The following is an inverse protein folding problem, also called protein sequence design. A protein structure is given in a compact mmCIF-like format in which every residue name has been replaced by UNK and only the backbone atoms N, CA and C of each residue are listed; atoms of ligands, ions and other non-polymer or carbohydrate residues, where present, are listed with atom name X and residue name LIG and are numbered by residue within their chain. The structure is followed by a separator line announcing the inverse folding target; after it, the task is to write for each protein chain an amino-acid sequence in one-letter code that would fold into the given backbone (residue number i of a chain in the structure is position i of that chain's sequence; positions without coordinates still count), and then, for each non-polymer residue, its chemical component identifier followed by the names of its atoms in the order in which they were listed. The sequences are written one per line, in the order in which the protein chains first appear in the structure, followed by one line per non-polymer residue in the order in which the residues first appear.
data_IF_387992919869
#
_entry.id   IF_387992919869
#
_cell.length_a   1.000
_cell.length_b   1.000
_cell.length_c   1.000
_cell.angle_alpha   90.00
_cell.angle_beta   90.00
_cell.angle_gamma   90.00
#
_symmetry.space_group_name_H-M   'P 1'
#
loop_
_entity.id
_entity.type
_entity.pdbx_description
1 polymer ?
#
# COMPACT_ATOMS: atom_id res chain seq x y z
N UNK A 1 22.49 -1.55 -20.29
CA UNK A 1 20.81 -2.32 -19.27
C UNK A 1 20.28 -1.32 -18.50
N UNK A 2 21.86 -1.16 -17.52
CA UNK A 2 21.38 -0.50 -16.34
C UNK A 2 20.43 0.85 -16.54
N UNK A 3 20.75 2.10 -17.08
CA UNK A 3 19.90 2.99 -17.06
C UNK A 3 18.55 2.74 -17.36
N UNK A 4 18.29 1.78 -18.50
CA UNK A 4 16.89 1.65 -18.60
C UNK A 4 15.84 1.17 -17.61
N UNK A 5 16.18 0.11 -16.80
CA UNK A 5 15.77 0.03 -15.95
C UNK A 5 15.80 0.64 -14.41
N UNK A 6 16.95 2.10 -14.54
CA UNK A 6 16.86 2.65 -13.34
C UNK A 6 15.84 4.32 -14.35
N UNK A 7 15.70 4.08 -15.20
CA UNK A 7 14.61 5.03 -16.17
C UNK A 7 13.27 4.29 -15.90
N UNK A 8 12.98 3.29 -16.03
CA UNK A 8 12.02 2.40 -15.67
C UNK A 8 11.22 2.61 -14.04
N UNK A 9 12.09 2.43 -13.34
CA UNK A 9 11.99 2.04 -12.10
C UNK A 9 11.80 3.50 -11.33
N UNK A 10 12.30 4.99 -11.83
CA UNK A 10 11.93 6.27 -11.71
C UNK A 10 10.63 6.88 -12.16
N UNK A 11 9.51 6.18 -13.30
CA UNK A 11 8.72 6.77 -13.87
C UNK A 11 7.47 5.91 -13.16
N UNK A 12 8.00 4.43 -12.51
CA UNK A 12 6.80 4.31 -11.39
C UNK A 12 6.66 4.95 -10.34
N UNK A 13 8.08 4.95 -9.75
CA UNK A 13 7.50 6.04 -8.65
C UNK A 13 6.71 7.34 -8.70
N UNK A 14 7.03 8.01 -10.18
CA UNK A 14 6.70 9.56 -10.32
C UNK A 14 5.82 9.51 -10.31
N UNK A 15 4.24 7.89 -11.38
CA UNK A 15 3.62 7.97 -11.37
C UNK A 15 2.54 7.57 -10.19
N UNK A 16 3.29 6.61 -9.02
CA UNK A 16 2.74 6.24 -7.84
C UNK A 16 2.89 7.56 -6.83
N UNK A 17 3.86 8.59 -6.55
CA UNK A 17 3.96 9.82 -6.17
C UNK A 17 2.19 10.54 -6.37
N UNK A 18 2.43 11.18 -7.34
CA UNK A 18 1.64 11.82 -8.62
C UNK A 18 0.24 11.03 -7.99
N UNK A 19 -0.19 9.67 -8.34
CA UNK A 19 -1.35 9.32 -7.86
C UNK A 19 -1.97 8.98 -6.16
N UNK A 20 -0.61 9.31 -5.31
CA UNK A 20 -0.78 9.32 -4.09
C UNK A 20 -1.30 11.16 -3.67
N UNK A 21 -0.63 11.85 -4.35
CA UNK A 21 -1.54 13.01 -4.16
C UNK A 21 -2.42 13.50 -4.43
N UNK A 22 -2.37 12.93 -5.87
CA UNK A 22 -4.28 13.16 -6.45
C UNK A 22 -5.15 12.44 -5.42
N UNK A 23 -4.86 11.27 -5.36
CA UNK A 23 -5.87 10.38 -3.93
C UNK A 23 -5.95 11.60 -3.10
N UNK A 24 -4.76 12.27 -2.13
CA UNK A 24 -4.91 13.18 -0.96
C UNK A 24 -5.60 14.20 -1.29
N UNK A 25 -5.23 14.82 -2.63
CA UNK A 25 -6.68 15.88 -2.96
C UNK A 25 -8.26 15.72 -2.65
N UNK A 26 -7.95 14.39 -3.88
CA UNK A 26 -9.80 14.34 -3.69
C UNK A 26 -10.04 13.81 -2.32
N UNK A 27 -9.49 13.15 -1.55
CA UNK A 27 -9.82 12.45 -0.42
C UNK A 27 -9.81 14.16 0.32
N UNK A 28 -9.11 14.78 0.40
CA UNK A 28 -9.21 16.34 1.54
C UNK A 28 -10.62 16.94 0.89
N UNK A 29 -11.35 16.96 -0.69
CA UNK A 29 -12.15 17.19 -1.13
C UNK A 29 -11.29 18.52 -1.67
N UNK A 30 -10.10 18.89 -1.94
CA UNK A 30 -9.55 20.18 -1.99
C UNK A 30 -9.59 20.06 -4.06
N UNK A 31 -10.15 20.84 -4.33
CA UNK A 31 -10.27 20.74 -5.78
C UNK A 31 -9.25 21.79 -6.29
N UNK A 32 -8.87 22.68 -5.88
CA UNK A 32 -8.34 23.72 -6.04
C UNK A 32 -7.00 23.00 -6.47
N UNK A 33 -6.39 22.53 -5.18
CA UNK A 33 -5.02 21.93 -4.72
C UNK A 33 -5.08 21.22 -6.19
N UNK A 34 -5.64 20.45 -6.27
CA UNK A 34 -6.15 18.98 -7.60
C UNK A 34 -5.71 19.84 -9.09
N UNK A 35 -6.34 21.08 -9.25
CA UNK A 35 -5.79 21.93 -10.56
C UNK A 35 -5.33 21.99 -10.83
N UNK A 36 -4.47 22.41 -9.76
CA UNK A 36 -3.10 23.55 -9.73
C UNK A 36 -2.40 22.35 -9.82
N UNK A 37 -2.07 21.08 -8.88
CA UNK A 37 -1.46 19.74 -9.06
C UNK A 37 -1.39 19.55 -10.67
N UNK A 38 -2.32 18.98 -11.19
CA UNK A 38 -2.79 18.76 -12.68
C UNK A 38 -1.99 19.67 -13.51
N UNK A 39 -2.25 20.78 -13.53
CA UNK A 39 -1.38 22.04 -14.24
C UNK A 39 0.10 21.43 -14.14
N UNK A 40 0.61 22.16 -13.17
CA UNK A 40 2.12 21.51 -12.86
C UNK A 40 2.48 20.46 -13.52
N UNK A 41 2.01 19.58 -12.98
CA UNK A 41 2.20 17.90 -14.23
C UNK A 41 2.09 17.88 -15.28
N UNK A 42 1.14 18.25 -15.85
CA UNK A 42 1.06 18.66 -17.55
C UNK A 42 2.49 19.46 -17.68
N UNK A 43 2.72 20.72 -16.94
CA UNK A 43 3.81 21.19 -17.30
C UNK A 43 5.38 20.71 -17.53
N UNK A 44 5.45 19.84 -16.25
CA UNK A 44 6.64 19.20 -15.86
C UNK A 44 6.31 18.02 -17.13
N UNK A 45 5.36 17.56 -17.32
CA UNK A 45 5.28 16.35 -18.66
C UNK A 45 5.68 16.77 -19.70
N UNK A 46 5.16 18.05 -20.61
CA UNK A 46 5.48 18.73 -21.34
C UNK A 46 6.80 19.19 -21.57
N UNK A 47 7.36 19.92 -20.61
CA UNK A 47 8.86 20.06 -20.34
C UNK A 47 10.03 18.70 -20.74
N UNK A 48 10.04 17.73 -19.98
CA UNK A 48 10.42 16.23 -19.98
C UNK A 48 10.44 15.57 -21.41
N UNK A 49 9.15 15.84 -22.05
CA UNK A 49 8.93 14.86 -23.37
C UNK A 49 9.72 15.55 -24.69
N UNK A 50 9.67 17.17 -24.72
CA UNK A 50 10.92 17.93 -25.60
C UNK A 50 12.26 17.43 -25.43
N UNK A 51 12.88 16.55 -24.92
CA UNK A 51 13.94 15.76 -24.40
C UNK A 51 14.10 14.57 -25.21
N UNK A 52 13.05 14.08 -25.69
CA UNK A 52 12.97 13.12 -26.15
C UNK A 52 12.20 12.56 -27.02
N UNK A 53 12.95 13.32 -27.96
CA UNK A 53 12.85 13.32 -29.44
C UNK A 53 14.04 12.12 -30.28
N UNK A 54 13.29 10.94 -30.06
CA UNK A 54 13.45 10.10 -31.03
C UNK A 54 13.94 8.49 -30.32
N UNK A 55 13.45 7.27 -29.98
CA UNK A 55 13.72 6.39 -31.11
C UNK A 55 12.29 5.65 -30.95
N UNK A 56 11.50 5.16 -32.38
CA UNK A 56 10.89 3.98 -32.58
C UNK A 56 11.13 2.42 -32.23
N UNK A 57 10.86 1.75 -31.51
CA UNK A 57 10.45 0.21 -32.17
C UNK A 57 9.55 -0.47 -31.33
N UNK A 58 9.13 -1.76 -32.01
CA UNK A 58 8.18 -2.68 -31.86
C UNK A 58 8.14 -3.47 -30.71
N UNK A 59 7.17 -3.77 -30.11
CA UNK A 59 7.22 -5.40 -29.40
C UNK A 59 7.75 -6.35 -29.66
N UNK A 60 7.80 -7.48 -28.58
CA UNK A 60 7.66 -8.61 -28.04
C UNK A 60 8.69 -9.31 -26.58
N UNK A 61 8.26 -10.48 -25.98
CA UNK A 61 6.80 -11.24 -25.58
C UNK A 61 7.53 -12.37 -25.11
N UNK A 62 7.23 -12.54 -24.00
CA UNK A 62 7.32 -13.97 -23.06
C UNK A 62 6.80 -13.81 -21.49
N UNK A 63 6.29 -14.82 -21.37
CA UNK A 63 5.79 -15.44 -20.21
C UNK A 63 7.09 -16.53 -19.79
N UNK A 64 7.42 -16.58 -18.25
CA UNK A 64 7.79 -17.55 -17.81
C UNK A 64 7.18 -17.81 -16.49
N UNK A 65 6.91 -19.07 -15.81
CA UNK A 65 6.20 -19.55 -14.49
C UNK A 65 7.39 -20.40 -13.89
N UNK A 66 7.61 -19.99 -12.82
CA UNK A 66 8.83 -20.91 -11.34
C UNK A 66 7.61 -21.42 -10.45
N UNK A 67 6.93 -22.55 -10.25
CA UNK A 67 6.75 -23.45 -9.45
C UNK A 67 7.70 -23.81 -8.45
N UNK A 68 7.61 -23.82 -6.94
CA UNK A 68 8.49 -24.23 -5.91
C UNK A 68 7.64 -24.97 -5.51
N UNK A 69 7.91 -26.68 -5.36
CA UNK A 69 7.85 -27.48 -4.30
C UNK A 69 8.27 -27.75 -3.19
N UNK A 70 7.65 -28.18 -2.15
CA UNK A 70 7.78 -29.10 -0.72
C UNK A 70 9.10 -29.73 -0.72
N UNK A 71 9.26 -30.17 0.45
CA UNK A 71 9.80 -31.08 0.81
C UNK A 71 11.48 -31.08 1.32
N UNK A 72 12.21 -31.47 2.08
CA UNK A 72 11.69 -33.02 2.99
C UNK A 72 12.54 -32.75 4.28
N UNK A 73 12.17 -33.80 4.97
CA UNK A 73 12.55 -33.87 7.01
C UNK A 73 14.13 -34.87 6.87
N UNK A 74 14.74 -35.36 8.37
CA UNK A 74 15.14 -35.94 8.91
C UNK A 74 16.90 -35.68 8.45
N UNK A 75 17.67 -35.56 9.86
CA UNK A 75 17.78 -36.42 11.34
C UNK A 75 18.95 -36.06 11.68
N UNK A 76 19.13 -36.72 13.13
CA UNK A 76 19.62 -37.94 14.15
C UNK A 76 19.35 -37.40 15.42
N UNK A 77 20.20 -38.59 15.99
CA UNK A 77 20.77 -39.03 17.34
C UNK A 77 22.07 -38.98 17.88
N UNK A 78 22.86 -38.74 19.06
CA UNK A 78 22.29 -39.56 20.20
C UNK A 78 23.29 -38.59 20.91
N UNK A 79 23.89 -39.10 22.07
CA UNK A 79 24.06 -39.87 23.47
C UNK A 79 24.33 -39.00 24.61
N UNK A 80 23.28 -38.93 25.80
CA UNK A 80 23.75 -39.69 27.39
C UNK A 80 24.73 -40.13 28.06
N UNK A 81 24.89 -39.33 29.20
CA UNK A 81 25.18 -39.86 30.50
C UNK A 81 26.51 -39.49 30.87
N UNK A 82 26.57 -38.91 32.14
CA UNK A 82 27.49 -38.80 33.56
C UNK A 82 27.33 -38.41 34.86
N UNK A 83 27.75 -39.14 35.85
CA UNK A 83 27.36 -38.61 37.20
C UNK A 83 28.33 -37.30 37.57
N UNK A 84 28.05 -36.86 38.66
CA UNK A 84 28.59 -35.93 39.20
C UNK A 84 29.68 -36.42 40.33
N UNK A 85 30.77 -35.80 40.03
CA UNK A 85 31.91 -36.01 41.20
C UNK A 85 31.87 -35.23 42.16
N UNK A 86 32.57 -35.12 42.98
CA UNK A 86 32.70 -33.99 43.99
C UNK A 86 33.47 -33.00 43.65
N UNK A 87 34.14 -31.92 44.07
CA UNK A 87 34.91 -30.89 43.58
C UNK A 87 36.19 -31.40 44.53
N UNK A 88 37.31 -31.15 43.89
CA UNK A 88 38.76 -31.32 43.66
C UNK A 88 39.16 -29.35 44.03
N UNK A 89 39.81 -29.44 44.80
CA UNK A 89 40.19 -28.09 44.94
C UNK A 89 41.65 -27.93 44.14
N UNK A 90 41.60 -27.41 42.83
CA UNK A 90 43.38 -26.92 42.23
C UNK A 90 42.65 -25.33 41.49
N UNK A 91 43.76 -24.98 42.04
CA UNK A 91 43.85 -23.24 41.80
C UNK A 91 43.74 -22.94 40.12
N UNK A 92 42.43 -22.72 39.52
CA UNK A 92 42.44 -22.51 38.32
C UNK A 92 42.89 -20.71 38.14
N UNK A 93 43.61 -20.58 37.21
CA UNK A 93 44.43 -19.27 37.62
C UNK A 93 43.14 -18.10 36.99
N UNK A 94 42.77 -17.41 37.94
CA UNK A 94 41.63 -16.59 37.79
C UNK A 94 41.79 -15.88 36.25
N UNK A 95 41.03 -16.33 35.26
CA UNK A 95 40.83 -15.47 33.92
C UNK A 95 40.32 -14.37 34.10
N UNK A 96 41.20 -13.48 33.73
CA UNK A 96 40.97 -12.35 33.28
C UNK A 96 40.08 -11.83 32.45
N UNK A 97 39.04 -12.68 32.61
CA UNK A 97 38.14 -11.89 31.84
C UNK A 97 38.31 -10.29 31.07
N UNK A 98 38.78 -10.45 29.60
CA UNK A 98 38.91 -8.55 29.27
C UNK A 98 37.30 -8.30 29.54
N UNK A 99 37.57 -7.11 30.30
CA UNK A 99 36.31 -6.18 30.65
C UNK A 99 35.42 -5.98 29.51
N UNK A 100 34.02 -5.99 29.91
CA UNK A 100 32.86 -5.46 28.39
C UNK A 100 33.14 -3.99 28.67
N UNK A 101 34.24 -3.83 27.33
CA UNK A 101 33.87 -2.49 27.40
C UNK A 101 32.49 -1.60 26.53
N UNK A 102 31.91 -1.70 27.48
CA UNK A 102 30.69 -0.71 27.12
C UNK A 102 30.66 0.04 26.01
N UNK A 103 30.22 -0.28 24.66
CA UNK A 103 30.72 0.26 23.33
C UNK A 103 29.46 0.80 23.31
N UNK A 104 29.39 2.59 23.59
CA UNK A 104 28.51 3.33 23.04
C UNK A 104 28.44 3.76 21.79
N UNK A 105 27.27 3.40 21.16
CA UNK A 105 27.47 4.00 19.69
C UNK A 105 25.90 5.07 19.95
N UNK A 106 26.51 5.93 19.05
CA UNK A 106 25.73 6.72 19.15
C UNK A 106 24.43 6.86 17.59
N UNK A 107 23.48 7.57 17.57
CA UNK A 107 22.79 7.79 16.18
C UNK A 107 23.19 8.06 15.27
N UNK A 108 24.40 9.02 15.66
CA UNK A 108 25.67 9.33 14.52
C UNK A 108 26.36 8.46 13.75
N UNK A 109 26.53 7.56 14.36
CA UNK A 109 27.32 6.62 14.13
C UNK A 109 26.64 5.40 12.81
N UNK A 110 25.60 5.38 13.25
CA UNK A 110 24.69 4.13 12.21
C UNK A 110 24.81 5.09 10.84
N UNK A 111 26.14 4.81 10.21
CA UNK A 111 26.33 5.19 9.05
C UNK A 111 26.14 3.85 8.07
N UNK A 112 25.37 3.65 6.90
CA UNK A 112 25.17 2.95 5.75
C UNK A 112 26.78 3.18 5.39
N UNK A 113 27.63 1.93 5.27
CA UNK A 113 28.86 1.51 5.05
C UNK A 113 29.34 0.69 3.87
N UNK A 114 29.18 -0.37 4.05
CA UNK A 114 28.56 -2.00 3.07
C UNK A 114 28.20 -1.90 1.84
N UNK A 115 28.17 -2.60 0.89
CA UNK A 115 27.51 -2.61 -0.22
C UNK A 115 25.31 -3.11 0.02
N UNK A 116 25.07 -3.69 0.93
CA UNK A 116 23.97 -4.04 1.43
C UNK A 116 23.15 -3.14 1.86
N UNK A 117 24.17 -2.31 3.01
CA UNK A 117 23.46 -1.17 3.88
C UNK A 117 23.31 -0.15 3.12
N UNK A 118 23.70 0.33 1.83
CA UNK A 118 23.42 1.28 0.99
C UNK A 118 22.47 0.94 0.07
N UNK A 119 22.44 -0.63 -0.18
CA UNK A 119 21.39 -0.74 -0.93
C UNK A 119 20.10 -0.53 -0.19
N UNK A 120 20.09 -1.11 1.06
CA UNK A 120 18.94 -0.99 2.26
C UNK A 120 18.61 0.08 2.31
N UNK A 121 19.34 1.36 2.66
CA UNK A 121 19.08 2.85 3.02
C UNK A 121 18.73 3.33 1.47
N UNK A 122 18.69 3.13 0.71
CA UNK A 122 18.63 3.51 -1.21
C UNK A 122 16.80 2.66 -1.22
N UNK A 123 16.84 2.20 -0.42
CA UNK A 123 15.16 1.08 -1.05
C UNK A 123 14.19 1.98 0.00
N UNK A 124 14.44 2.36 1.64
CA UNK A 124 14.26 2.94 2.94
C UNK A 124 13.75 4.48 2.06
N UNK A 125 14.71 5.12 1.37
CA UNK A 125 14.99 7.15 0.89
C UNK A 125 13.83 6.07 -0.30
N UNK A 126 13.84 5.64 -1.04
CA UNK A 126 12.96 5.25 -2.38
C UNK A 126 11.19 5.68 -1.64
N UNK A 127 10.96 4.66 -0.29
CA UNK A 127 9.89 4.65 0.33
C UNK A 127 9.70 6.56 0.86
N UNK A 128 10.47 6.86 1.52
CA UNK A 128 10.25 8.62 1.46
C UNK A 128 10.09 9.31 0.65
N UNK A 129 10.42 8.79 -1.02
CA UNK A 129 10.46 9.63 -1.56
C UNK A 129 8.68 9.85 -2.49
N UNK A 130 8.58 8.48 -1.88
CA UNK A 130 6.89 8.34 -2.71
C UNK A 130 5.72 8.68 -1.46
N UNK A 131 6.65 9.31 -0.17
CA UNK A 131 5.36 9.27 0.78
C UNK A 131 5.74 11.32 0.64
N UNK A 132 6.28 11.79 0.11
CA UNK A 132 6.97 13.03 0.31
C UNK A 132 6.38 14.11 1.76
N UNK A 133 5.68 14.87 1.60
CA UNK A 133 4.97 15.17 2.54
C UNK A 133 4.07 14.67 3.60
N UNK A 134 3.65 13.67 2.75
CA UNK A 134 2.53 12.73 2.99
C UNK A 134 2.49 12.03 3.49
N UNK A 135 3.07 11.62 4.94
CA UNK A 135 3.11 10.47 5.74
C UNK A 135 2.26 9.77 5.97
N UNK A 136 2.82 8.36 6.14
CA UNK A 136 1.48 7.10 6.40
C UNK A 136 0.23 7.68 6.91
N UNK A 137 0.42 8.33 8.28
CA UNK A 137 -0.55 8.31 9.52
C UNK A 137 -1.48 9.21 8.43
N UNK A 138 -1.12 9.74 7.50
CA UNK A 138 -2.21 10.72 6.89
C UNK A 138 -2.69 9.86 5.81
N UNK A 139 -1.87 9.03 5.48
CA UNK A 139 -2.55 7.93 4.56
C UNK A 139 -3.56 7.38 4.70
N UNK A 140 -3.24 6.85 5.99
CA UNK A 140 -3.86 5.85 6.49
C UNK A 140 -5.50 6.33 7.13
N UNK A 141 -5.27 7.93 7.62
CA UNK A 141 -6.43 8.68 8.34
C UNK A 141 -7.82 8.94 7.25
N UNK A 142 -7.13 9.23 6.13
CA UNK A 142 -7.50 9.62 4.90
C UNK A 142 -8.28 8.52 4.52
N UNK A 143 -7.66 6.96 4.53
CA UNK A 143 -8.39 5.59 4.00
C UNK A 143 -9.81 5.23 5.16
N UNK A 144 -9.10 5.78 6.53
CA UNK A 144 -10.39 5.50 6.88
C UNK A 144 -11.46 6.41 7.17
N UNK A 145 -11.24 8.00 6.80
CA UNK A 145 -12.12 8.71 6.36
C UNK A 145 -13.37 8.46 4.87
N UNK A 146 -12.17 7.50 3.95
CA UNK A 146 -13.10 6.86 2.58
C UNK A 146 -13.95 5.75 3.06
N UNK A 147 -13.21 4.81 4.04
CA UNK A 147 -13.72 3.55 4.28
C UNK A 147 -15.77 4.35 5.42
N UNK A 148 -15.38 5.27 6.46
CA UNK A 148 -16.45 5.88 6.67
C UNK A 148 -18.05 6.26 5.74
N UNK A 149 -17.41 7.31 4.67
CA UNK A 149 -18.07 8.03 3.58
C UNK A 149 -18.20 7.02 2.52
N UNK A 150 -17.70 5.35 2.11
CA UNK A 150 -17.85 4.18 1.56
C UNK A 150 -19.48 3.59 2.07
N UNK A 151 -19.19 3.53 3.49
CA UNK A 151 -20.54 2.87 4.43
C UNK A 151 -21.69 4.13 4.06
N UNK A 152 -21.47 5.46 4.51
CA UNK A 152 -22.82 6.32 4.34
C UNK A 152 -23.03 6.09 3.06
N UNK A 153 -22.43 6.02 1.96
CA UNK A 153 -22.78 5.91 0.15
C UNK A 153 -23.45 4.75 0.04
N UNK A 154 -23.42 3.44 0.88
CA UNK A 154 -23.83 2.58 0.79
C UNK A 154 -25.34 2.63 1.46
N UNK A 155 -25.54 2.64 2.87
CA UNK A 155 -26.55 3.03 3.38
C UNK A 155 -26.99 3.83 2.42
N UNK A 156 -26.61 5.04 1.67
CA UNK A 156 -27.83 5.46 1.35
C UNK A 156 -28.00 5.35 -0.18
N UNK A 157 -27.58 4.76 -1.12
CA UNK A 157 -27.52 3.38 -2.07
C UNK A 157 -28.75 3.00 -2.15
N UNK A 158 -28.91 1.96 -0.98
CA UNK A 158 -30.04 0.79 -0.35
C UNK A 158 -31.14 1.15 0.01
N UNK A 159 -31.04 3.07 0.52
CA UNK A 159 -32.70 3.66 0.75
C UNK A 159 -32.61 4.27 -0.63
N UNK A 160 -32.40 4.68 -1.34
CA UNK A 160 -32.84 5.49 -2.20
C UNK A 160 -33.10 4.46 -3.41
N UNK A 161 -32.66 2.91 -3.36
CA UNK A 161 -33.20 2.06 -4.12
C UNK A 161 -34.59 1.28 -3.54
N UNK A 162 -34.84 1.42 -2.35
CA UNK A 162 -35.70 0.98 -1.53
C UNK A 162 -36.91 2.10 -1.88
N UNK A 163 -36.38 3.26 -1.88
CA UNK A 163 -37.89 4.63 -2.24
C UNK A 163 -38.33 4.21 -3.62
N UNK A 164 -37.40 3.90 -4.77
CA UNK A 164 -37.42 3.49 -5.86
C UNK A 164 -38.68 2.28 -6.07
N UNK A 165 -38.31 1.51 -5.25
CA UNK A 165 -39.08 0.42 -5.14
C UNK A 165 -40.44 0.35 -4.24
N UNK A 166 -40.75 1.37 -3.68
CA UNK A 166 -42.12 1.47 -2.76
C UNK A 166 -42.87 1.89 -3.84
N UNK A 167 -42.00 3.55 -4.46
CA UNK A 167 -43.02 4.50 -5.63
C UNK A 167 -43.17 3.42 -7.00
N UNK A 168 -42.75 3.07 -7.37
CA UNK A 168 -43.06 2.01 -8.29
C UNK A 168 -44.21 0.61 -8.19
N UNK A 169 -44.34 0.61 -6.85
CA UNK A 169 -45.53 -0.65 -6.47
C UNK A 169 -46.57 0.78 -6.27
N UNK A 170 -46.61 1.23 -6.08
CA UNK A 170 -47.16 2.79 -5.46
C UNK A 170 -48.10 2.95 -7.17
N UNK A 171 -47.72 3.29 -8.04
CA UNK A 171 -48.13 3.69 -9.34
C UNK A 171 -48.29 2.66 -10.07
N UNK A 172 -48.59 1.51 -9.84
CA UNK A 172 -48.42 0.00 -10.28
C UNK A 172 -49.78 -0.01 -9.57
N UNK A 173 -50.42 0.02 -8.44
CA UNK A 173 -51.68 -0.30 -7.57
C UNK A 173 -52.55 0.94 -8.24
N UNK A 174 -52.31 1.86 -8.43
CA UNK A 174 -53.07 2.89 -8.77
C UNK A 174 -54.44 2.37 -10.16
N UNK A 175 -55.78 2.59 -9.83
CA UNK A 175 -56.51 1.94 -10.66
C UNK A 175 -56.75 2.38 -12.14
N UNK A 176 -55.81 3.56 -12.35
CA UNK A 176 -55.66 3.70 -14.21
C UNK A 176 -54.89 4.36 -14.81
N UNK A 177 -54.08 3.87 -14.92
CA UNK A 177 -52.75 4.34 -15.26
C UNK A 177 -53.28 4.63 -17.26
N UNK A 178 -54.01 5.83 -17.43
CA UNK A 178 -54.74 6.52 -18.45
C UNK A 178 -54.04 7.30 -19.09
N UNK A 179 -52.51 8.31 -18.32
CA UNK A 179 -52.34 9.57 -19.23
C UNK A 179 -50.89 9.04 -19.85
N UNK A 180 -50.47 8.82 -20.88
CA UNK A 180 -49.23 9.31 -21.50
C UNK A 180 -47.76 9.87 -20.19
N UNK A 181 -48.21 10.52 -19.53
CA UNK A 181 -47.11 10.99 -18.49
C UNK A 181 -46.98 10.18 -17.64
N UNK A 182 -47.83 9.33 -16.89
CA UNK A 182 -47.75 8.20 -16.33
C UNK A 182 -47.32 7.34 -16.78
N UNK A 183 -46.87 6.65 -17.48
CA UNK A 183 -46.46 5.74 -18.67
C UNK A 183 -45.02 6.16 -18.65
N UNK A 184 -45.01 6.95 -19.03
CA UNK A 184 -43.64 7.83 -18.92
C UNK A 184 -42.96 7.76 -17.26
N UNK A 185 -43.39 8.07 -15.97
CA UNK A 185 -43.12 7.83 -15.09
C UNK A 185 -42.61 6.79 -14.78
N UNK A 186 -43.34 5.76 -15.02
CA UNK A 186 -43.19 4.55 -14.39
C UNK A 186 -41.68 3.81 -15.43
N UNK A 187 -41.51 4.24 -16.99
CA UNK A 187 -40.19 3.62 -17.71
C UNK A 187 -39.62 4.33 -16.98
N UNK A 188 -39.16 5.32 -15.91
CA UNK A 188 -37.96 6.32 -15.47
C UNK A 188 -37.97 5.67 -14.21
N UNK A 189 -38.69 5.68 -13.52
CA UNK A 189 -38.87 4.43 -12.41
C UNK A 189 -38.48 2.96 -12.59
N UNK A 190 -38.78 2.57 -13.91
CA UNK A 190 -37.88 0.86 -14.22
C UNK A 190 -36.55 1.37 -14.77
N UNK A 191 -36.35 2.16 -15.68
CA UNK A 191 -34.72 2.55 -16.41
C UNK A 191 -33.81 2.77 -14.61
N UNK A 192 -34.04 3.70 -13.67
CA UNK A 192 -33.24 4.04 -12.47
C UNK A 192 -33.40 2.39 -11.84
N UNK A 193 -34.28 1.99 -11.25
CA UNK A 193 -33.89 0.55 -10.47
C UNK A 193 -33.47 -0.03 -11.26
N UNK A 194 -33.54 -0.67 -12.71
CA UNK A 194 -32.57 -1.39 -13.59
C UNK A 194 -30.48 -0.79 -13.33
N UNK A 195 -30.35 0.35 -13.22
CA UNK A 195 -29.18 0.89 -13.31
C UNK A 195 -29.08 0.87 -11.60
N UNK A 196 -29.49 0.89 -10.86
CA UNK A 196 -29.10 0.48 -9.20
C UNK A 196 -29.10 -0.47 -9.38
N UNK A 197 -29.66 -1.25 -9.52
CA UNK A 197 -29.40 -3.28 -9.80
C UNK A 197 -28.19 -3.71 -9.83
N UNK A 198 -27.67 -3.60 -11.45
CA UNK A 198 -26.68 -3.21 -12.29
C UNK A 198 -25.30 -2.96 -10.88
N UNK A 199 -25.67 -1.84 -10.58
CA UNK A 199 -24.74 -1.32 -9.38
C UNK A 199 -24.01 -1.58 -8.36
N UNK A 200 -25.08 -3.05 -8.11
CA UNK A 200 -25.15 -3.28 -6.34
C UNK A 200 -23.71 -4.21 -6.11
N UNK A 201 -23.32 -4.71 -7.60
CA UNK A 201 -22.22 -5.88 -7.18
C UNK A 201 -20.79 -4.52 -7.08
N UNK A 202 -21.07 -3.19 -7.45
CA UNK A 202 -20.17 -2.12 -7.38
C UNK A 202 -19.70 -1.51 -6.06
N UNK A 203 -21.11 -1.75 -5.18
CA UNK A 203 -21.01 -1.68 -3.70
C UNK A 203 -19.63 -2.35 -3.03
N UNK A 204 -20.32 -3.66 -3.42
CA UNK A 204 -19.41 -4.57 -2.58
C UNK A 204 -17.85 -4.46 -2.96
N UNK A 205 -17.83 -4.17 -4.19
CA UNK A 205 -16.38 -4.09 -4.77
C UNK A 205 -15.56 -2.57 -4.17
N UNK A 206 -16.76 -1.63 -4.09
CA UNK A 206 -16.01 -0.44 -3.43
C UNK A 206 -15.82 -0.63 -1.81
N UNK A 207 -16.64 -0.95 -1.36
CA UNK A 207 -16.31 -1.95 -0.14
C UNK A 207 -15.01 -2.51 0.46
N UNK A 208 -14.88 -3.55 -0.64
CA UNK A 208 -13.89 -4.51 -0.74
C UNK A 208 -12.48 -3.90 -0.92
N UNK A 209 -12.09 -2.98 -2.03
CA UNK A 209 -11.04 -2.15 -2.57
C UNK A 209 -10.64 -1.00 -1.42
N UNK A 210 -11.79 -0.33 -0.61
CA UNK A 210 -11.38 0.83 0.05
C UNK A 210 -10.92 -0.07 1.40
N UNK A 211 -11.49 -1.31 1.99
CA UNK A 211 -10.94 -2.19 3.47
C UNK A 211 -9.46 -2.54 2.69
N UNK A 212 -9.57 -3.45 1.29
CA UNK A 212 -7.57 -3.82 0.86
C UNK A 212 -7.03 -2.51 1.33
N UNK A 213 -7.11 -1.31 0.46
CA UNK A 213 -6.26 -0.61 0.05
C UNK A 213 -5.93 0.10 1.59
N UNK A 214 -6.93 0.21 2.37
CA UNK A 214 -6.42 0.47 3.67
C UNK A 214 -5.29 -0.32 4.59
N UNK A 215 -6.01 -1.35 4.71
CA UNK A 215 -5.00 -2.72 5.36
C UNK A 215 -3.72 -2.86 4.48
N UNK A 216 -3.62 -2.62 3.41
CA UNK A 216 -2.14 -2.33 2.67
C UNK A 216 -1.68 -1.19 3.00
N UNK A 217 -2.25 0.15 3.57
CA UNK A 217 -1.40 1.06 3.60
C UNK A 217 -0.55 0.63 4.95
N UNK A 218 -1.54 -0.43 5.71
CA UNK A 218 -1.33 -0.01 7.59
C UNK A 218 0.41 -1.15 7.47
N UNK A 219 -0.16 -2.13 6.58
CA UNK A 219 0.86 -3.66 6.46
C UNK A 219 1.99 -2.64 5.61
N UNK A 220 1.62 -1.79 4.95
CA UNK A 220 3.14 -1.05 4.61
C UNK A 220 4.07 -0.15 5.28
N UNK A 221 3.34 0.56 6.11
CA UNK A 221 3.90 1.74 7.67
C UNK A 221 4.36 0.38 8.16
N UNK A 222 4.12 -0.50 8.80
CA UNK A 222 4.91 -1.57 9.14
C UNK A 222 6.23 -2.02 8.84
N UNK A 223 6.22 -2.27 7.56
CA UNK A 223 7.18 -3.36 6.83
C UNK A 223 8.14 -1.65 6.64
N UNK A 224 7.89 -0.39 6.63
CA UNK A 224 9.00 0.58 6.72
C UNK A 224 9.27 0.82 7.90
N UNK A 225 8.64 1.15 9.23
CA UNK A 225 9.25 1.18 10.29
C UNK A 225 10.35 -0.18 11.00
N UNK A 226 10.05 -1.47 10.22
CA UNK A 226 10.96 -2.70 10.70
C UNK A 226 12.16 -2.32 9.53
N UNK A 227 12.25 -2.14 8.27
CA UNK A 227 12.95 -1.34 7.53
C UNK A 227 14.46 -0.43 8.09
N UNK A 228 13.76 0.05 8.98
CA UNK A 228 14.10 1.47 9.52
C UNK A 228 14.97 0.62 10.40
N UNK A 229 14.10 -0.33 11.60
CA UNK A 229 14.70 -0.72 12.68
C UNK A 229 15.69 -1.55 12.29
N UNK A 230 15.39 -2.63 11.61
CA UNK A 230 16.79 -3.73 11.25
C UNK A 230 17.76 -3.26 10.47
N UNK A 231 17.73 -2.21 9.44
CA UNK A 231 19.09 -1.25 8.96
C UNK A 231 19.93 -0.47 10.26
N UNK A 232 19.17 -0.32 11.38
CA UNK A 232 19.60 0.09 12.60
C UNK A 232 20.89 -0.49 12.99
N UNK A 233 19.92 -1.60 13.29
CA UNK A 233 19.98 -3.69 13.57
C UNK A 233 21.58 -3.66 13.24
N UNK A 234 21.06 -3.99 11.70
CA UNK A 234 22.30 -4.66 10.63
C UNK A 234 23.87 -3.80 11.24
N UNK A 235 23.74 -2.11 10.75
CA UNK A 235 24.80 -1.32 11.11
C UNK A 235 25.60 -1.58 12.51
N UNK A 236 24.70 -1.31 13.29
CA UNK A 236 25.34 -1.91 15.26
C UNK A 236 25.70 -2.98 15.29
N UNK A 237 25.09 -3.94 14.85
CA UNK A 237 25.99 -5.41 14.73
C UNK A 237 27.37 -5.33 14.24
N UNK A 238 27.28 -4.65 12.76
CA UNK A 238 28.55 -4.86 12.22
C UNK A 238 29.76 -4.03 12.99
N UNK A 239 29.29 -2.51 13.95
CA UNK A 239 30.19 -1.86 14.41
C UNK A 239 30.54 -2.44 15.49
N UNK A 240 29.91 -3.18 16.53
CA UNK A 240 30.18 -4.06 17.79
C UNK A 240 31.05 -5.37 17.18
N UNK A 241 30.79 -5.90 16.37
CA UNK A 241 31.56 -6.85 15.83
C UNK A 241 33.47 -6.33 14.92
N UNK A 242 33.08 -5.11 14.71
CA UNK A 242 34.07 -4.70 13.89
C UNK A 242 35.47 -4.90 15.05
N UNK A 243 35.15 -4.65 16.42
CA UNK A 243 36.13 -4.18 16.96
C UNK A 243 36.34 -5.72 18.02
N UNK A 244 35.57 -7.23 17.71
CA UNK A 244 35.97 -8.17 17.90
C UNK A 244 36.26 -9.32 16.91
N UNK A 245 37.61 -9.19 16.76
CA UNK A 245 38.14 -9.89 15.50
C UNK A 245 37.81 -11.09 15.61
N UNK A 246 38.00 -12.27 16.65
CA UNK A 246 37.84 -13.58 16.96
C UNK A 246 36.26 -13.89 15.99
N UNK A 247 35.86 -12.73 16.31
CA UNK A 247 33.72 -13.19 15.73
C UNK A 247 33.44 -12.38 14.58
N UNK A 248 34.34 -11.87 13.68
CA UNK A 248 33.81 -10.79 12.90
C UNK A 248 33.92 -11.64 11.49
N UNK A 249 34.15 -12.34 11.12
CA UNK A 249 33.49 -13.19 9.64
C UNK A 249 32.55 -13.54 9.87
N UNK A 250 31.51 -13.94 11.55
CA UNK A 250 30.36 -14.52 11.28
C UNK A 250 29.43 -13.72 11.21
N UNK A 251 29.85 -12.49 12.32
CA UNK A 251 29.08 -11.16 12.52
C UNK A 251 29.03 -10.59 10.87
N UNK A 252 29.81 -10.38 10.86
CA UNK A 252 29.59 -9.74 8.84
C UNK A 252 28.45 -10.00 7.89
N UNK A 253 28.42 -11.45 8.03
CA UNK A 253 27.71 -12.51 7.31
C UNK A 253 26.09 -12.27 7.74
N UNK A 254 25.78 -12.09 9.59
CA UNK A 254 24.48 -11.88 9.90
C UNK A 254 24.45 -10.23 9.76
N UNK A 255 24.64 -9.59 10.22
CA UNK A 255 24.45 -7.64 9.52
C UNK A 255 24.82 -7.77 7.96
N UNK A 256 24.90 -8.53 6.98
CA UNK A 256 24.53 -8.62 5.69
C UNK A 256 23.42 -9.51 5.57
N UNK A 257 22.84 -10.48 6.22
CA UNK A 257 21.75 -10.78 5.87
C UNK A 257 20.50 -9.52 6.35
N UNK A 258 21.22 -9.24 7.87
CA UNK A 258 20.21 -7.89 8.43
C UNK A 258 19.45 -7.01 7.59
N UNK A 259 20.82 -6.40 6.78
CA UNK A 259 20.87 -4.93 5.95
C UNK A 259 20.15 -6.06 4.81
N UNK A 260 20.12 -6.99 3.98
CA UNK A 260 19.19 -7.53 3.09
C UNK A 260 17.47 -8.16 3.53
N UNK A 261 17.59 -8.10 4.56
CA UNK A 261 16.18 -7.84 5.37
C UNK A 261 15.24 -6.75 5.45
N UNK A 262 16.16 -6.01 5.79
CA UNK A 262 16.06 -4.57 5.70
C UNK A 262 15.37 -3.88 4.12
N UNK A 263 16.68 -3.94 3.47
CA UNK A 263 15.73 -3.81 2.10
C UNK A 263 14.28 -4.69 1.44
N UNK A 264 14.17 -6.13 1.63
CA UNK A 264 12.98 -6.57 1.39
C UNK A 264 11.66 -5.93 2.29
N UNK A 265 12.13 -5.45 3.12
CA UNK A 265 11.15 -4.94 4.12
C UNK A 265 10.37 -3.42 3.53
N UNK A 266 11.45 -2.82 2.84
CA UNK A 266 11.44 -1.58 2.03
C UNK A 266 10.79 -1.81 0.69
N UNK A 267 11.13 -2.55 0.02
CA UNK A 267 10.59 -3.42 -1.50
C UNK A 267 9.16 -3.26 -1.08
N UNK A 268 8.77 -4.38 0.22
CA UNK A 268 7.70 -4.76 0.63
C UNK A 268 6.94 -3.69 0.67
N UNK A 269 7.19 -2.40 1.45
CA UNK A 269 6.32 -1.54 2.07
C UNK A 269 5.94 -0.84 0.68
N UNK A 270 6.82 -0.46 -0.44
CA UNK A 270 6.52 0.44 -1.94
C UNK A 270 5.63 -0.70 -2.52
N UNK A 271 5.92 -1.74 -2.48
CA UNK A 271 4.95 -2.73 -3.57
C UNK A 271 3.50 -2.60 -2.75
N UNK A 272 3.67 -2.33 -1.10
CA UNK A 272 2.21 -2.29 -0.81
C UNK A 272 1.11 -0.86 -0.93
N UNK A 273 2.58 0.11 -1.16
CA UNK A 273 1.92 1.55 -1.41
C UNK A 273 1.27 1.35 -3.18
N UNK A 274 1.60 0.62 -4.22
CA UNK A 274 1.65 0.84 -5.25
C UNK A 274 -0.02 0.25 -5.43
N UNK A 275 -0.14 -1.55 -5.10
CA UNK A 275 -1.01 -2.10 -4.61
C UNK A 275 -2.54 -1.24 -3.72
N UNK A 276 -1.80 -0.62 -2.57
CA UNK A 276 -3.17 0.18 -2.15
C UNK A 276 -3.22 1.44 -2.75
N UNK A 277 -2.48 1.87 -3.77
CA UNK A 277 -3.14 3.15 -4.72
C UNK A 277 -3.59 3.27 -5.82
N UNK A 278 -3.40 2.10 -6.65
CA UNK A 278 -4.47 1.29 -7.39
C UNK A 278 -5.99 1.40 -6.85
N UNK A 279 -6.06 0.46 -5.61
CA UNK A 279 -7.51 0.08 -5.21
C UNK A 279 -8.31 1.27 -4.85
N UNK A 280 -7.57 1.92 -3.88
CA UNK A 280 -8.38 3.67 -3.28
C UNK A 280 -8.80 4.36 -4.73
N UNK A 281 -7.66 4.54 -5.70
CA UNK A 281 -7.94 5.42 -6.56
C UNK A 281 -9.43 4.24 -7.73
N UNK A 282 -9.37 3.25 -7.61
CA UNK A 282 -10.25 2.35 -8.49
C UNK A 282 -12.12 2.64 -7.44
N UNK A 283 -11.54 2.55 -6.44
CA UNK A 283 -12.76 3.16 -5.51
C UNK A 283 -13.36 3.88 -5.41
N UNK A 284 -12.70 5.44 -5.45
CA UNK A 284 -12.90 6.47 -6.01
C UNK A 284 -13.74 6.96 -7.04
N UNK A 285 -13.25 5.89 -8.37
CA UNK A 285 -14.38 5.73 -9.68
C UNK A 285 -15.21 5.42 -8.99
N UNK A 286 -15.28 3.81 -8.56
CA UNK A 286 -16.83 3.56 -8.46
C UNK A 286 -17.64 4.64 -7.31
N UNK A 287 -17.26 4.78 -6.40
CA UNK A 287 -18.04 6.05 -5.65
C UNK A 287 -18.41 6.68 -6.61
N UNK A 288 -17.79 7.91 -7.32
CA UNK A 288 -18.21 8.60 -7.82
C UNK A 288 -19.37 8.05 -8.83
N UNK A 289 -19.14 7.24 -9.78
CA UNK A 289 -20.57 6.52 -10.77
C UNK A 289 -21.64 6.60 -9.83
N UNK A 290 -21.75 6.04 -8.30
CA UNK A 290 -22.79 5.71 -7.35
C UNK A 290 -23.20 6.99 -6.97
N UNK A 291 -22.65 8.00 -6.69
CA UNK A 291 -22.94 9.27 -6.00
C UNK A 291 -23.70 10.02 -7.19
N UNK A 292 -22.95 9.81 -8.02
CA UNK A 292 -23.82 10.64 -9.66
C UNK A 292 -25.50 9.86 -9.97
N UNK A 293 -25.66 8.53 -9.89
CA UNK A 293 -26.58 7.95 -9.73
C UNK A 293 -28.12 8.25 -8.40
N UNK A 294 -27.13 8.42 -7.63
CA UNK A 294 -28.00 8.07 -6.55
C UNK A 294 -28.67 10.42 -6.08
N UNK A 295 -27.34 10.67 -7.05
CA UNK A 295 -28.05 12.48 -7.06
C UNK A 295 -29.03 12.73 -8.43
N UNK A 296 -29.16 11.62 -9.16
CA UNK A 296 -30.36 11.55 -10.19
C UNK A 296 -31.03 11.14 -9.83
N UNK A 297 -31.15 10.10 -8.96
CA UNK A 297 -32.53 9.30 -8.55
C UNK A 297 -33.23 10.28 -7.29
N UNK A 298 -32.38 11.02 -6.60
CA UNK A 298 -32.94 11.70 -5.96
C UNK A 298 -33.58 13.02 -6.47
N UNK A 299 -33.12 13.41 -7.14
CA UNK A 299 -33.66 14.13 -7.98
C UNK A 299 -35.21 13.99 -8.59
N UNK A 300 -35.06 13.10 -9.38
CA UNK A 300 -36.24 11.97 -9.96
C UNK A 300 -37.49 11.78 -9.03
N UNK A 301 -36.98 11.35 -7.32
CA UNK A 301 -38.02 10.59 -6.67
C UNK A 301 -38.53 12.01 -6.21
N UNK A 302 -37.87 13.46 -5.92
CA UNK A 302 -38.50 15.01 -5.19
C UNK A 302 -39.64 15.12 -6.71
N UNK A 303 -39.25 14.86 -7.91
CA UNK A 303 -40.26 15.24 -8.75
C UNK A 303 -41.82 15.05 -8.81
N UNK A 304 -41.33 13.42 -8.45
CA UNK A 304 -43.09 12.55 -7.51
C UNK A 304 -43.60 12.78 -6.43
N UNK A 305 -43.17 14.57 -6.05
CA UNK A 305 -44.01 14.32 -4.71
C UNK A 305 -44.85 15.63 -5.10
N UNK A 306 -44.52 16.50 -6.03
CA UNK A 306 -45.24 17.69 -6.67
C UNK A 306 -45.93 16.84 -7.66
#
# INVERSE_FOLDING_TARGET
MSNLISQEGNMKKSILTVCMFILLCLLSCDIDALNDLLSKAREKFLEENKNIEGSDHKQEGKEEQVDVVKNMEEGVRQVVQGDPVAPVDDAIPAFQYPQQETIEIEEKDLIPSTKEEKEAQEEIEKVKSVLEDSKFDQLIENSRKLQSESKQLESDFYRIFSELQTKLQEQRSLPKINSQTDRAKIQELIKLQNRFNEKRTQIDMLMTQVDAGFNERSSAKYFFEEAEKTLKEAITERLKNALRSSFRRVANYLSGQLSREARRYAENSLSLLESSSGKIGEAMGIRKDIEELIKEAKSYLSSLVR
#
